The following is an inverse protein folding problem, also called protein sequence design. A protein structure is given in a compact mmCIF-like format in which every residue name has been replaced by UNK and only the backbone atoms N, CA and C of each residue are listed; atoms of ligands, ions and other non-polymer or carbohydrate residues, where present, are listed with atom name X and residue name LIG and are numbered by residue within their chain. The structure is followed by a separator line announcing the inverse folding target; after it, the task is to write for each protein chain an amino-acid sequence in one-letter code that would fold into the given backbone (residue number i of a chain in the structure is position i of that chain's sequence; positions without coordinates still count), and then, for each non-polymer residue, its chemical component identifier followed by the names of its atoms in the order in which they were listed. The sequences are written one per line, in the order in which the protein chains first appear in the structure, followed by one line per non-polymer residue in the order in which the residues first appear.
data_IF_051860296172
#
_entry.id   IF_051860296172
#
_cell.length_a   1.000
_cell.length_b   1.000
_cell.length_c   1.000
_cell.angle_alpha   90.00
_cell.angle_beta   90.00
_cell.angle_gamma   90.00
#
_symmetry.space_group_name_H-M   'P 1'
#
loop_
_entity.id
_entity.type
_entity.pdbx_description
1 polymer ?
#
# COMPACT_ATOMS: atom_id res chain seq x y z
N UNK A 1 -18.55 6.12 8.85
CA UNK A 1 -17.45 6.37 7.69
C UNK A 1 -17.33 7.16 7.10
N UNK A 2 -15.99 7.11 7.82
CA UNK A 2 -15.04 8.45 7.01
C UNK A 2 -14.72 8.34 5.40
N UNK A 3 -15.23 8.99 4.33
CA UNK A 3 -14.69 8.78 3.12
C UNK A 3 -13.96 9.83 2.85
N UNK A 4 -12.66 10.08 3.30
CA UNK A 4 -11.70 11.08 3.23
C UNK A 4 -11.59 10.83 1.37
N UNK A 5 -12.01 11.97 1.26
CA UNK A 5 -12.32 12.45 -0.59
C UNK A 5 -11.18 13.02 -0.99
N UNK A 6 -10.32 11.79 -1.40
CA UNK A 6 -8.56 12.34 -1.63
C UNK A 6 -8.77 13.03 -3.59
N UNK A 7 -8.34 14.34 -3.54
CA UNK A 7 -8.31 15.01 -4.59
C UNK A 7 -7.72 14.77 -5.76
N UNK A 8 -6.69 13.87 -5.69
CA UNK A 8 -5.97 13.33 -6.96
C UNK A 8 -6.60 12.08 -7.61
N UNK A 9 -7.61 11.41 -6.55
CA UNK A 9 -8.11 10.38 -7.31
C UNK A 9 -8.96 10.84 -8.45
N UNK A 10 -9.00 11.98 -9.40
CA UNK A 10 -10.10 12.30 -10.06
C UNK A 10 -10.46 11.60 -11.03
N UNK A 11 -10.12 10.65 -11.34
CA UNK A 11 -10.58 9.78 -12.62
C UNK A 11 -10.74 8.49 -12.57
N UNK A 12 -11.01 7.49 -10.86
CA UNK A 12 -11.23 6.62 -11.02
C UNK A 12 -12.21 5.70 -10.01
N UNK A 13 -13.32 5.87 -9.83
CA UNK A 13 -14.47 5.61 -8.74
C UNK A 13 -14.52 3.63 -8.70
N UNK A 14 -13.39 3.06 -9.43
CA UNK A 14 -13.31 1.97 -9.31
C UNK A 14 -12.06 1.37 -7.63
N UNK A 15 -11.13 2.38 -8.05
CA UNK A 15 -10.09 2.59 -6.55
C UNK A 15 -10.88 2.80 -5.67
N UNK A 16 -11.77 3.77 -5.52
CA UNK A 16 -12.74 4.39 -4.03
C UNK A 16 -13.32 2.70 -3.63
N UNK A 17 -13.93 1.76 -4.33
CA UNK A 17 -14.28 0.66 -3.86
C UNK A 17 -13.72 0.01 -2.78
N UNK A 18 -12.13 0.04 -3.36
CA UNK A 18 -11.44 -0.90 -2.26
C UNK A 18 -10.70 0.25 -1.01
N UNK A 19 -10.66 1.18 -1.01
CA UNK A 19 -10.17 1.85 -0.06
C UNK A 19 -11.08 2.20 0.98
N UNK A 20 -12.50 1.70 0.75
CA UNK A 20 -13.29 1.49 2.09
C UNK A 20 -13.31 0.69 2.83
N UNK A 21 -13.31 1.04 4.43
CA UNK A 21 -12.82 -0.05 4.99
C UNK A 21 -14.05 0.63 5.95
N UNK A 22 -14.75 -1.14 6.87
CA UNK A 22 -15.44 -0.73 7.94
C UNK A 22 -14.48 -0.25 9.12
N UNK A 23 -14.81 0.52 9.39
CA UNK A 23 -13.93 1.13 10.78
C UNK A 23 -14.68 0.74 11.99
N UNK A 24 -13.86 -0.04 13.37
CA UNK A 24 -14.70 -0.31 14.36
C UNK A 24 -14.45 1.43 15.30
N UNK A 25 -15.20 1.33 16.32
CA UNK A 25 -15.08 2.06 17.49
C UNK A 25 -13.77 2.31 17.84
N UNK A 26 -13.05 1.04 18.48
CA UNK A 26 -11.78 1.53 18.42
C UNK A 26 -10.54 0.92 17.50
N UNK A 27 -10.91 1.79 16.18
CA UNK A 27 -10.23 1.39 15.51
C UNK A 27 -10.07 3.22 14.36
N UNK A 28 -8.68 2.83 13.82
CA UNK A 28 -8.32 3.92 13.03
C UNK A 28 -8.31 3.17 11.53
N UNK A 29 -8.25 4.65 10.76
CA UNK A 29 -7.81 4.59 9.66
C UNK A 29 -7.02 5.49 8.29
N UNK A 30 -6.22 5.48 7.48
CA UNK A 30 -5.81 6.36 6.80
C UNK A 30 -5.65 5.74 5.26
N UNK A 31 -4.87 6.51 4.43
CA UNK A 31 -4.36 6.09 2.99
C UNK A 31 -3.46 6.82 2.33
N UNK A 32 -2.08 6.10 2.63
CA UNK A 32 -1.42 7.07 1.26
C UNK A 32 -1.27 7.02 0.23
N UNK A 33 -0.63 7.52 -0.42
CA UNK A 33 -0.29 8.00 -1.84
C UNK A 33 1.07 8.21 -2.22
N UNK A 34 1.24 7.55 -2.80
CA UNK A 34 3.03 7.36 -4.03
C UNK A 34 2.61 7.48 -4.89
N UNK A 35 3.27 8.78 -5.99
CA UNK A 35 3.70 8.14 -7.03
C UNK A 35 5.02 7.48 -7.65
N UNK A 36 5.06 6.83 -8.38
CA UNK A 36 6.30 5.79 -8.85
C UNK A 36 6.50 6.16 -10.13
N UNK A 37 8.48 6.68 -10.54
CA UNK A 37 8.34 6.28 -12.33
C UNK A 37 9.22 5.57 -12.89
N UNK A 38 7.63 4.22 -12.83
CA UNK A 38 8.24 3.27 -13.29
C UNK A 38 6.62 2.85 -13.77
N UNK A 39 6.72 1.53 -14.62
CA UNK A 39 5.57 1.46 -15.43
C UNK A 39 5.23 0.30 -14.90
N UNK A 40 3.43 0.02 -15.09
CA UNK A 40 3.10 -0.71 -13.49
C UNK A 40 3.16 -2.03 -14.00
N UNK A 41 3.83 -2.31 -14.59
CA UNK A 41 4.45 -4.43 -15.01
C UNK A 41 5.20 -4.13 -13.98
N UNK A 42 6.47 -2.85 -13.76
CA UNK A 42 7.76 -3.43 -13.07
C UNK A 42 7.45 -3.20 -11.79
N UNK A 43 6.46 -2.18 -11.68
CA UNK A 43 5.92 -2.05 -10.19
C UNK A 43 4.87 -2.92 -9.39
N UNK A 44 4.48 -3.73 -10.79
CA UNK A 44 4.24 -5.06 -10.22
C UNK A 44 4.72 -6.05 -10.11
N UNK A 45 5.87 -6.20 -10.58
CA UNK A 45 6.48 -6.96 -10.57
C UNK A 45 7.27 -7.23 -8.75
N UNK A 46 7.57 -6.48 -8.64
CA UNK A 46 8.18 -5.72 -7.21
C UNK A 46 6.82 -6.08 -5.81
N UNK A 47 5.68 -5.91 -6.23
CA UNK A 47 4.81 -6.23 -5.50
C UNK A 47 4.50 -7.64 -5.46
N UNK A 48 4.60 -8.01 -6.70
CA UNK A 48 4.29 -10.15 -6.81
C UNK A 48 5.41 -10.58 -6.15
N UNK A 49 6.69 -10.23 -5.85
CA UNK A 49 7.64 -10.58 -5.87
C UNK A 49 7.60 -10.67 -4.11
N UNK A 50 6.37 -10.26 -3.49
CA UNK A 50 5.73 -10.10 -2.02
C UNK A 50 5.18 -11.68 -1.69
N UNK A 51 5.26 -12.50 -2.44
CA UNK A 51 5.57 -14.00 -2.69
C UNK A 51 6.44 -14.51 -1.43
N UNK A 52 7.63 -13.46 -0.99
CA UNK A 52 8.74 -13.64 0.32
C UNK A 52 8.45 -12.46 0.99
N UNK A 53 7.22 -12.19 1.77
CA UNK A 53 7.34 -10.79 2.77
C UNK A 53 9.15 -10.69 3.47
N UNK A 54 9.51 -11.28 3.85
CA UNK A 54 10.88 -11.46 4.56
C UNK A 54 11.95 -10.11 4.00
N UNK A 55 11.61 -9.95 2.92
CA UNK A 55 12.76 -9.17 1.96
C UNK A 55 12.75 -7.98 2.55
N UNK A 56 11.64 -6.78 2.81
CA UNK A 56 11.39 -5.89 3.42
C UNK A 56 10.59 -5.25 4.71
N UNK A 57 9.50 -6.25 5.42
CA UNK A 57 8.81 -6.14 6.15
C UNK A 57 8.99 -7.37 7.63
N UNK A 58 10.10 -7.23 7.79
CA UNK A 58 10.76 -8.14 8.44
C UNK A 58 10.11 -8.93 9.94
N UNK A 59 8.58 -8.81 10.40
CA UNK A 59 7.93 -9.09 11.33
C UNK A 59 6.70 -9.28 11.22
N UNK A 60 6.00 -9.67 9.66
CA UNK A 60 4.67 -9.97 9.28
C UNK A 60 4.65 -10.84 8.63
N UNK A 61 3.00 -11.60 8.96
CA UNK A 61 2.69 -12.95 7.92
C UNK A 61 1.45 -12.54 7.17
N UNK A 62 2.09 -12.27 5.81
CA UNK A 62 1.44 -11.24 4.62
C UNK A 62 0.68 -12.69 3.99
N UNK A 63 -0.63 -12.87 3.80
CA UNK A 63 -1.54 -13.40 2.34
C UNK A 63 -1.31 -12.37 1.53
N UNK A 64 -1.30 -12.60 0.24
CA UNK A 64 -1.44 -11.21 -0.81
C UNK A 64 -2.25 -12.37 -1.72
N UNK A 65 -3.64 -11.52 -2.04
CA UNK A 65 -4.26 -11.95 -3.68
C UNK A 65 -4.26 -10.87 -4.04
N UNK A 66 -4.46 -10.81 -6.02
CA UNK A 66 -4.05 -10.39 -6.45
C UNK A 66 -5.37 -10.22 -7.64
N UNK A 67 -5.90 -9.20 -7.74
CA UNK A 67 -6.89 -9.29 -8.87
C UNK A 67 -6.75 -8.00 -9.98
N UNK A 68 -6.93 -7.95 -11.51
CA UNK A 68 -6.74 -7.12 -12.11
C UNK A 68 -8.36 -6.40 -12.73
N UNK A 69 -8.46 -5.15 -12.25
CA UNK A 69 -9.73 -5.02 -12.89
C UNK A 69 -9.62 -3.50 -14.02
N UNK A 70 -9.86 -3.44 -15.14
CA UNK A 70 -10.17 -2.17 -15.47
C UNK A 70 -9.01 -1.34 -15.68
N UNK A 71 -7.70 -2.34 -15.76
CA UNK A 71 -6.27 -1.64 -15.81
C UNK A 71 -5.76 -1.41 -14.76
N UNK A 72 -6.47 -1.41 -13.52
CA UNK A 72 -6.60 -1.32 -11.87
C UNK A 72 -5.47 -2.90 -11.90
N UNK A 73 -4.03 -2.85 -10.43
CA UNK A 73 -4.15 -4.18 -10.93
C UNK A 73 -4.27 -3.60 -9.31
N UNK A 74 -4.86 -4.53 -8.09
CA UNK A 74 -4.91 -4.56 -6.23
C UNK A 74 -4.54 -5.36 -5.91
N UNK A 75 -3.47 -5.21 -4.82
CA UNK A 75 -2.96 -6.21 -4.15
C UNK A 75 -3.21 -5.73 -2.67
N UNK A 76 -4.32 -7.13 -2.19
CA UNK A 76 -4.62 -7.67 -0.89
C UNK A 76 -3.76 -7.89 0.23
N UNK A 77 -3.20 -7.12 0.67
CA UNK A 77 -2.55 -7.54 2.18
C UNK A 77 -2.90 -7.29 3.89
N UNK A 78 -3.61 -8.62 3.92
CA UNK A 78 -3.83 -8.77 4.80
C UNK A 78 -2.76 -8.84 5.93
N UNK A 79 -2.20 -8.73 7.13
CA UNK A 79 -1.41 -9.65 8.01
C UNK A 79 -2.31 -9.42 9.83
N UNK A 80 -2.33 -10.05 10.73
CA UNK A 80 -2.45 -10.47 11.76
C UNK A 80 -1.12 -10.63 12.52
N UNK A 81 -0.75 -9.69 13.58
CA UNK A 81 0.53 -9.55 14.05
C UNK A 81 -0.05 -10.74 15.21
N UNK A 82 0.89 -11.81 15.30
CA UNK A 82 0.20 -12.84 16.19
C UNK A 82 1.28 -12.62 17.24
N UNK A 83 0.53 -12.03 18.30
CA UNK A 83 1.29 -12.07 19.87
C UNK A 83 2.31 -10.81 20.18
N UNK A 84 3.03 -10.29 21.16
CA UNK A 84 3.79 -9.24 21.41
C UNK A 84 3.23 -8.07 21.99
N UNK A 85 4.11 -6.82 22.59
CA UNK A 85 3.44 -5.99 22.67
C UNK A 85 2.98 -4.93 21.71
N UNK A 86 2.46 -4.81 20.51
CA UNK A 86 2.78 -4.35 18.88
C UNK A 86 1.68 -3.73 18.82
N UNK A 87 1.94 -2.17 18.07
CA UNK A 87 1.00 -1.08 18.33
C UNK A 87 0.23 -1.56 16.70
N UNK A 88 -0.11 -2.58 16.37
CA UNK A 88 -0.66 -3.30 15.20
C UNK A 88 -1.50 -4.24 15.15
N UNK A 89 -2.29 -3.92 16.05
CA UNK A 89 -3.56 -5.45 16.21
C UNK A 89 -4.44 -4.68 15.24
N UNK A 90 -4.87 -6.60 15.20
CA UNK A 90 -5.76 -6.08 13.48
C UNK A 90 -5.65 -5.56 12.26
N UNK A 91 -4.64 -5.45 12.22
CA UNK A 91 -4.23 -4.30 11.19
C UNK A 91 -4.62 -4.58 9.70
N UNK A 92 -5.07 -4.21 8.51
CA UNK A 92 -5.37 -4.94 7.41
C UNK A 92 -4.86 -3.65 6.29
N UNK A 93 -4.17 -4.01 5.30
CA UNK A 93 -4.31 -2.63 4.13
C UNK A 93 -4.56 -3.66 2.82
N UNK A 94 -4.73 -2.48 2.10
CA UNK A 94 -4.98 -2.57 0.54
C UNK A 94 -4.29 -1.84 0.01
N UNK A 95 -3.67 -2.08 -1.22
CA UNK A 95 -2.67 -1.33 -1.87
C UNK A 95 -3.47 -2.03 -3.23
N UNK A 96 -3.48 -1.01 -4.23
CA UNK A 96 -3.78 -0.72 -5.58
C UNK A 96 -2.95 0.37 -6.32
N UNK A 97 -2.74 -0.16 -7.74
CA UNK A 97 -1.42 0.09 -8.27
C UNK A 97 -2.50 0.79 -9.65
N UNK A 98 -1.88 2.07 -10.14
CA UNK A 98 -3.00 2.69 -11.26
C UNK A 98 -1.58 2.94 -12.46
N UNK A 99 -2.09 3.23 -13.19
CA UNK A 99 -1.35 3.32 -14.67
C UNK A 99 -1.70 4.85 -14.73
N UNK A 100 -0.86 5.76 -14.66
CA UNK A 100 -0.41 7.02 -14.42
C UNK A 100 0.48 7.54 -16.32
N UNK A 101 -0.14 8.50 -16.77
CA UNK A 101 0.68 8.71 -18.30
C UNK A 101 1.57 9.55 -17.56
N UNK A 102 1.69 10.11 -16.46
CA UNK A 102 2.57 11.26 -16.37
C UNK A 102 3.61 10.60 -15.27
N UNK A 103 3.89 10.35 -14.87
CA UNK A 103 4.22 9.56 -13.15
C UNK A 103 4.74 8.03 -13.72
N UNK A 104 3.78 7.18 -14.85
CA UNK A 104 4.56 6.10 -14.71
C UNK A 104 2.75 5.11 -14.14
N UNK A 105 3.33 4.92 -12.84
CA UNK A 105 2.29 4.33 -11.75
C UNK A 105 1.98 5.20 -10.61
N UNK A 106 0.74 5.10 -9.88
CA UNK A 106 -0.06 5.63 -8.94
C UNK A 106 -0.19 4.66 -8.16
N UNK A 107 0.55 4.63 -7.00
CA UNK A 107 -0.13 3.50 -5.94
C UNK A 107 -0.76 3.84 -4.67
N UNK A 108 -1.71 3.63 -4.37
CA UNK A 108 -2.46 4.12 -3.25
C UNK A 108 -2.37 2.65 -2.49
N UNK A 109 -2.14 3.34 -0.69
CA UNK A 109 -2.54 2.23 0.30
C UNK A 109 -2.90 2.51 1.33
N UNK A 110 -4.18 2.20 1.42
CA UNK A 110 -5.10 2.48 2.86
C UNK A 110 -4.98 1.11 3.70
N UNK A 111 -5.20 1.75 4.90
CA UNK A 111 -5.40 0.61 5.90
C UNK A 111 -6.58 1.02 6.93
N UNK A 112 -6.77 -0.14 7.83
CA UNK A 112 -7.28 0.04 9.25
C UNK A 112 -6.44 -0.68 10.28
N UNK A 113 -6.74 0.01 11.91
CA UNK A 113 -5.89 -1.11 12.50
C UNK A 113 -6.77 -0.14 14.08
N UNK A 114 -6.11 -1.39 15.17
CA UNK A 114 -6.76 -1.24 16.25
C UNK A 114 -5.95 -0.28 17.11
N UNK A 115 -6.67 0.71 17.91
CA UNK A 115 -5.81 2.17 18.50
C UNK A 115 -5.88 1.23 19.84
N UNK A 116 -4.57 1.06 20.33
CA UNK A 116 -3.88 0.82 21.58
C UNK A 116 -4.49 1.51 22.72
N UNK A 117 -4.94 0.87 23.85
CA UNK A 117 -5.46 1.49 25.32
C UNK A 117 -4.33 2.47 25.22
N UNK A 118 -4.66 3.77 25.56
CA UNK A 118 -4.25 4.84 26.19
C UNK A 118 -3.29 5.68 25.16
N UNK A 119 -3.85 4.72 23.55
CA UNK A 119 -3.17 6.03 22.52
C UNK A 119 -4.75 6.87 21.80
N UNK A 120 -4.69 7.70 21.53
CA UNK A 120 -5.75 8.26 20.59
C UNK A 120 -5.43 7.91 19.01
N UNK A 121 -6.90 8.17 18.13
CA UNK A 121 -7.22 7.94 16.99
C UNK A 121 -5.92 8.27 16.03
N UNK A 122 -5.07 9.55 16.10
CA UNK A 122 -4.51 10.32 15.62
C UNK A 122 -3.28 9.92 16.04
N UNK A 123 -2.63 10.07 16.86
CA UNK A 123 -1.11 8.88 17.40
C UNK A 123 -0.94 7.97 16.30
N UNK A 124 -2.30 6.81 16.61
CA UNK A 124 -2.20 5.31 15.79
C UNK A 124 -1.74 5.59 14.22
N UNK A 125 -2.75 6.79 13.54
CA UNK A 125 -2.83 7.29 12.34
C UNK A 125 -1.33 7.74 11.83
N UNK A 126 -0.74 8.70 12.59
CA UNK A 126 0.19 9.49 12.73
C UNK A 126 1.31 8.08 12.61
N UNK A 127 1.68 7.39 13.13
CA UNK A 127 2.75 6.41 13.53
C UNK A 127 2.59 5.42 12.39
N UNK A 128 1.14 4.67 12.29
CA UNK A 128 1.08 4.16 11.27
C UNK A 128 1.30 4.62 9.72
N UNK A 129 1.34 6.14 9.20
CA UNK A 129 1.16 6.16 7.93
C UNK A 129 2.77 6.50 7.95
N UNK A 130 3.54 6.87 8.69
CA UNK A 130 5.14 6.69 8.56
C UNK A 130 5.38 5.43 8.40
N UNK A 131 4.95 4.28 8.94
CA UNK A 131 5.04 2.82 8.32
C UNK A 131 4.69 2.68 7.05
N UNK A 132 3.40 3.01 6.35
CA UNK A 132 3.07 3.01 4.71
C UNK A 132 3.99 3.70 4.12
N UNK A 133 4.44 5.15 4.35
CA UNK A 133 5.17 6.18 3.81
C UNK A 133 6.60 5.39 3.18
N UNK A 134 7.23 4.66 4.29
CA UNK A 134 8.49 3.91 4.26
C UNK A 134 8.48 3.10 3.56
N UNK A 135 7.42 2.10 3.73
CA UNK A 135 6.84 0.77 2.64
C UNK A 135 6.87 1.20 1.31
N UNK A 136 6.20 2.24 0.79
CA UNK A 136 5.88 2.76 -0.20
C UNK A 136 7.35 3.58 -0.67
N UNK A 137 7.59 4.10 -0.09
CA UNK A 137 9.16 5.00 -0.52
C UNK A 137 9.99 3.77 -0.79
N UNK A 138 10.28 2.65 -0.11
CA UNK A 138 10.97 1.27 -0.48
C UNK A 138 11.07 0.92 -2.16
N UNK A 139 9.30 0.49 -2.12
CA UNK A 139 8.92 0.02 -3.37
C UNK A 139 9.35 0.88 -4.20
N UNK A 140 9.16 2.32 -4.25
CA UNK A 140 8.77 3.69 -5.04
C UNK A 140 10.99 3.02 -5.60
N UNK A 141 11.61 3.29 -4.78
CA UNK A 141 13.19 3.25 -4.82
C UNK A 141 13.52 1.84 -5.68
N UNK A 142 13.09 0.54 -5.45
CA UNK A 142 12.97 -0.36 -6.15
C UNK A 142 12.19 -0.67 -7.03
N UNK A 143 11.55 -0.21 -7.76
CA UNK A 143 11.25 -0.47 -8.64
C UNK A 143 11.79 0.77 -9.81
N UNK A 144 11.95 1.77 -9.33
CA UNK A 144 12.78 2.70 -10.56
C UNK A 144 14.01 2.11 -10.51
N UNK A 145 14.42 1.25 -9.60
CA UNK A 145 15.96 1.48 -9.97
C UNK A 145 15.94 -0.24 -11.17
N UNK A 146 14.82 -0.81 -11.09
CA UNK A 146 14.42 -2.10 -11.68
C UNK A 146 14.31 -1.60 -13.14
N UNK A 147 13.47 -0.42 -13.34
CA UNK A 147 13.29 0.22 -14.38
C UNK A 147 14.53 0.57 -15.17
N UNK A 148 15.10 1.67 -14.70
CA UNK A 148 16.33 2.32 -14.87
C UNK A 148 17.32 0.91 -15.77
N UNK A 149 17.41 -0.21 -15.03
CA UNK A 149 18.22 -1.45 -15.61
C UNK A 149 18.18 -2.34 -16.68
N UNK A 150 16.12 -2.15 -16.61
CA UNK A 150 15.53 -2.30 -18.03
C UNK A 150 16.15 -2.31 -19.45
N UNK A 151 16.22 -0.44 -18.71
CA UNK A 151 16.21 0.64 -20.24
C UNK A 151 17.70 0.29 -20.42
N UNK A 152 18.87 0.23 -19.77
CA UNK A 152 20.58 -0.13 -20.38
C UNK A 152 20.76 -1.52 -20.68
N UNK A 153 19.86 -2.54 -20.57
CA UNK A 153 19.82 -4.08 -21.24
C UNK A 153 19.51 -4.02 -22.59
N UNK A 154 18.51 -2.85 -23.11
CA UNK A 154 18.01 -3.14 -24.60
C UNK A 154 18.93 -1.56 -25.20
N UNK A 155 19.74 -0.95 -24.85
CA UNK A 155 20.88 -0.27 -25.32
C UNK A 155 22.49 -0.58 -25.54
N UNK A 156 22.60 -1.64 -25.35
CA UNK A 156 23.68 -2.77 -25.10
C UNK A 156 23.65 -3.86 -26.52
#
# INVERSE_FOLDING_TARGET
MVQKRFPSLSCDATAARFHTHEVGPNQCCSAVIQEISAPISTVWSVVRRFDNPQAYKHFLKAAASSTETAGTLVAYVSFSVVGGDHRLSNYRSVTTLHSSPVSGTVVVESYVVDVPPGNTKEETCDFVDVIVRCNLQSLAKIAELSAAEGSKKMSM
#
